data_IF_803520810596
#
_entry.id   IF_803520810596
#
_cell.length_a   1.000
_cell.length_b   1.000
_cell.length_c   1.000
_cell.angle_alpha   90.00
_cell.angle_beta   90.00
_cell.angle_gamma   90.00
#
_symmetry.space_group_name_H-M   'P 1'
#
loop_
_entity.id
_entity.type
_entity.pdbx_description
1 polymer ?
#
# COMPACT_ATOMS: atom_id res chain seq x y z
N UNK A 1 -39.29 -13.62 0.37
CA UNK A 1 -39.69 -12.20 -0.22
C UNK A 1 -40.03 -11.78 1.35
N UNK A 2 -39.18 -11.01 2.06
CA UNK A 2 -39.23 -9.90 3.20
C UNK A 2 -38.17 -8.74 2.75
N UNK A 3 -38.87 -7.24 3.14
CA UNK A 3 -37.43 -6.16 1.78
C UNK A 3 -36.33 -6.06 3.15
N UNK A 4 -35.43 -6.01 3.20
CA UNK A 4 -34.14 -5.63 4.00
C UNK A 4 -34.26 -3.91 3.87
N UNK A 5 -34.29 -2.89 4.66
CA UNK A 5 -33.89 -1.64 4.40
C UNK A 5 -32.51 -1.43 5.12
N UNK A 6 -32.41 -0.46 4.51
CA UNK A 6 -30.60 0.41 4.57
C UNK A 6 -30.70 1.14 5.64
N UNK A 7 -29.70 0.81 6.42
CA UNK A 7 -29.32 1.52 8.10
C UNK A 7 -28.27 2.83 7.38
N UNK A 8 -29.30 4.16 7.44
CA UNK A 8 -28.07 5.64 6.77
C UNK A 8 -27.78 5.93 8.25
N UNK A 9 -26.73 6.33 7.95
CA UNK A 9 -25.56 7.08 8.67
C UNK A 9 -25.95 8.41 9.61
N UNK A 10 -25.40 8.58 10.97
CA UNK A 10 -25.91 9.99 11.87
C UNK A 10 -25.61 11.30 11.22
N UNK A 11 -26.15 12.00 11.36
CA UNK A 11 -25.73 13.52 10.54
C UNK A 11 -25.12 14.20 12.01
N UNK A 12 -24.05 13.97 12.31
CA UNK A 12 -23.75 14.92 13.69
C UNK A 12 -22.57 15.42 13.39
N UNK A 13 -21.78 15.75 12.24
CA UNK A 13 -20.68 16.49 12.15
C UNK A 13 -20.92 17.97 11.32
N UNK A 14 -21.75 18.43 11.34
CA UNK A 14 -21.95 19.39 10.81
C UNK A 14 -22.74 20.41 11.35
N UNK A 15 -21.85 21.56 12.48
CA UNK A 15 -22.55 22.78 13.54
C UNK A 15 -21.72 23.23 14.22
N UNK A 16 -21.03 24.24 13.15
CA UNK A 16 -19.99 25.43 13.73
C UNK A 16 -21.11 26.01 15.14
N UNK A 17 -20.59 26.40 16.10
CA UNK A 17 -21.48 26.95 17.49
C UNK A 17 -20.73 28.53 17.09
N UNK A 18 -21.53 30.09 17.25
CA UNK A 18 -21.50 30.77 17.45
C UNK A 18 -20.86 31.73 18.56
N UNK A 19 -20.03 32.78 18.39
CA UNK A 19 -18.78 33.72 19.07
C UNK A 19 -19.58 34.16 19.98
N UNK A 20 -18.41 34.62 21.42
CA UNK A 20 -18.95 36.00 22.15
C UNK A 20 -17.95 36.38 22.76
N UNK A 21 -18.35 38.10 22.35
CA UNK A 21 -17.86 39.34 22.35
C UNK A 21 -16.66 39.55 23.42
N UNK A 22 -15.91 40.05 23.50
CA UNK A 22 -15.50 40.93 25.07
C UNK A 22 -14.20 41.93 24.95
N UNK A 23 -14.81 43.42 24.80
CA UNK A 23 -14.10 44.71 24.44
C UNK A 23 -13.23 44.48 25.27
N UNK A 24 -12.15 44.68 25.40
CA UNK A 24 -11.14 46.02 26.26
C UNK A 24 -9.94 46.53 25.33
N UNK A 25 -9.76 47.76 24.85
CA UNK A 25 -8.45 48.47 25.11
C UNK A 25 -7.41 48.64 23.77
N UNK A 26 -7.62 49.70 22.90
CA UNK A 26 -7.00 50.11 22.50
C UNK A 26 -5.64 51.30 23.03
N UNK A 27 -4.48 51.01 22.51
CA UNK A 27 -3.68 52.26 21.79
C UNK A 27 -2.86 51.67 20.57
N UNK A 28 -2.99 52.62 19.53
CA UNK A 28 -2.37 52.93 18.45
C UNK A 28 -0.71 52.76 18.72
N UNK A 29 -0.04 52.52 17.34
CA UNK A 29 1.55 52.61 16.44
C UNK A 29 1.53 52.00 15.49
N UNK A 30 2.69 51.92 14.43
CA UNK A 30 2.49 51.66 13.03
C UNK A 30 2.22 50.62 12.54
N UNK A 31 1.75 50.92 11.62
CA UNK A 31 1.64 50.51 9.89
C UNK A 31 3.28 49.51 10.19
N UNK A 32 2.56 48.45 10.31
CA UNK A 32 4.07 47.48 9.01
C UNK A 32 2.80 45.91 8.58
N UNK A 33 2.79 46.59 7.25
CA UNK A 33 2.33 45.28 6.49
C UNK A 33 3.12 44.19 6.85
N UNK A 34 3.06 43.09 7.15
CA UNK A 34 3.71 42.08 7.87
C UNK A 34 3.13 40.77 6.36
N UNK A 35 3.95 40.77 4.87
CA UNK A 35 3.29 40.30 4.14
C UNK A 35 2.99 38.56 4.08
N UNK A 36 1.83 38.31 3.93
CA UNK A 36 1.61 36.52 3.98
C UNK A 36 3.27 36.00 3.41
N UNK A 37 4.28 35.48 4.33
CA UNK A 37 5.21 34.76 4.39
C UNK A 37 4.49 33.41 3.52
N UNK A 38 4.46 33.43 2.40
CA UNK A 38 4.24 32.00 2.11
C UNK A 38 4.91 31.20 2.64
N UNK A 39 4.59 29.71 3.38
CA UNK A 39 5.56 28.63 4.03
C UNK A 39 6.77 28.69 2.84
N UNK A 40 7.53 28.41 2.75
CA UNK A 40 8.91 28.08 1.94
C UNK A 40 7.97 26.29 1.51
N UNK A 41 7.76 26.83 0.11
CA UNK A 41 7.19 25.55 -0.48
C UNK A 41 8.76 24.34 -0.44
N UNK A 42 8.01 22.97 -0.53
CA UNK A 42 8.44 21.68 -0.16
C UNK A 42 9.30 21.74 -1.89
N UNK A 43 10.78 21.76 -1.58
CA UNK A 43 11.77 21.70 -2.79
C UNK A 43 10.89 20.46 -3.69
N UNK A 44 10.90 20.98 -5.26
CA UNK A 44 10.27 20.61 -6.30
C UNK A 44 11.29 18.82 -6.55
N UNK A 45 10.60 18.23 -6.84
CA UNK A 45 11.73 16.78 -7.00
C UNK A 45 12.06 16.71 -7.89
N UNK A 46 13.71 16.57 -8.70
CA UNK A 46 14.14 17.08 -9.82
C UNK A 46 13.03 15.25 -10.67
N UNK A 47 13.12 15.45 -12.12
CA UNK A 47 12.71 14.45 -12.83
C UNK A 47 14.15 13.78 -12.82
N UNK A 48 13.72 12.39 -12.81
CA UNK A 48 14.63 11.10 -12.38
C UNK A 48 15.55 11.09 -13.73
N UNK A 49 15.26 11.63 -14.85
CA UNK A 49 16.15 11.24 -16.02
C UNK A 49 16.75 12.86 -16.04
N UNK A 50 16.30 13.57 -15.42
CA UNK A 50 17.88 14.69 -15.40
C UNK A 50 18.51 14.51 -13.81
N UNK A 51 18.45 13.50 -12.83
CA UNK A 51 19.07 13.33 -11.99
C UNK A 51 19.72 11.92 -12.41
N UNK A 52 19.91 11.06 -13.07
CA UNK A 52 20.53 10.23 -13.54
C UNK A 52 21.06 9.62 -15.04
N UNK A 53 21.88 9.36 -15.50
CA UNK A 53 22.26 9.16 -17.03
C UNK A 53 21.81 8.00 -17.51
N UNK A 54 20.49 8.13 -17.47
CA UNK A 54 19.84 7.02 -18.43
C UNK A 54 19.00 7.52 -19.58
N UNK A 55 18.55 6.45 -20.71
CA UNK A 55 18.23 6.95 -21.76
C UNK A 55 16.97 6.31 -22.17
N UNK A 56 15.95 6.90 -22.32
CA UNK A 56 14.39 6.04 -22.39
C UNK A 56 14.64 5.47 -23.49
N UNK A 57 14.13 3.85 -23.66
CA UNK A 57 13.99 3.08 -24.60
C UNK A 57 13.16 3.38 -25.98
N UNK A 58 13.05 2.83 -26.69
CA UNK A 58 11.95 3.21 -28.17
C UNK A 58 11.11 2.70 -27.73
N UNK A 59 9.99 3.11 -26.93
CA UNK A 59 9.03 2.54 -26.56
C UNK A 59 8.28 3.55 -27.54
N UNK A 60 6.82 3.35 -27.98
CA UNK A 60 5.70 4.13 -28.64
C UNK A 60 5.35 5.46 -27.30
N UNK A 61 4.51 6.76 -27.48
CA UNK A 61 4.11 7.69 -26.73
C UNK A 61 2.56 7.20 -26.75
N UNK A 62 1.98 7.45 -25.43
CA UNK A 62 0.52 7.61 -25.47
C UNK A 62 -0.17 8.81 -26.70
N UNK A 63 -1.09 7.97 -27.07
CA UNK A 63 -1.99 8.89 -28.23
C UNK A 63 -3.20 8.95 -27.79
N UNK A 64 -4.31 9.86 -28.22
CA UNK A 64 -5.63 10.09 -28.11
C UNK A 64 -6.52 8.83 -28.45
N UNK A 65 -5.90 8.32 -29.82
CA UNK A 65 -6.44 7.01 -29.71
C UNK A 65 -6.22 5.90 -28.67
N UNK A 66 -5.18 5.65 -27.89
CA UNK A 66 -4.80 4.47 -27.03
C UNK A 66 -5.66 5.45 -25.74
N UNK A 67 -5.67 6.47 -25.17
CA UNK A 67 -6.61 6.96 -24.36
C UNK A 67 -8.01 6.93 -24.60
N UNK A 68 -8.76 6.76 -25.80
CA UNK A 68 -9.82 6.38 -25.71
C UNK A 68 -9.93 4.56 -25.77
N UNK A 69 -9.00 4.24 -26.04
CA UNK A 69 -8.92 2.71 -25.64
C UNK A 69 -9.15 2.52 -24.33
N UNK A 70 -8.23 2.65 -23.68
CA UNK A 70 -8.28 2.81 -21.92
C UNK A 70 -9.38 2.86 -21.51
N UNK A 71 -10.30 4.15 -22.17
CA UNK A 71 -11.60 4.58 -21.28
C UNK A 71 -12.41 3.82 -21.79
N UNK A 72 -12.84 2.77 -22.67
CA UNK A 72 -13.56 1.41 -23.19
C UNK A 72 -13.12 0.33 -22.61
N UNK A 73 -11.95 0.05 -22.00
CA UNK A 73 -11.30 -0.70 -21.19
C UNK A 73 -11.66 -0.72 -19.48
N UNK A 74 -11.31 0.24 -18.93
CA UNK A 74 -11.72 1.11 -18.00
C UNK A 74 -12.01 1.94 -17.59
N UNK A 75 -13.65 1.80 -18.09
CA UNK A 75 -14.62 3.39 -17.57
C UNK A 75 -14.85 4.43 -16.22
N UNK A 76 -14.12 5.36 -16.64
CA UNK A 76 -13.61 6.26 -15.04
C UNK A 76 -12.61 5.62 -14.85
N UNK A 77 -11.43 5.10 -15.38
CA UNK A 77 -10.68 4.76 -14.85
C UNK A 77 -8.74 5.42 -15.53
N UNK A 78 -9.55 6.25 -16.15
CA UNK A 78 -8.55 6.49 -16.67
C UNK A 78 -8.39 8.11 -16.35
N UNK A 79 -6.88 8.76 -15.47
CA UNK A 79 -6.69 9.70 -15.41
C UNK A 79 -5.13 10.46 -16.32
N UNK A 80 -5.95 11.70 -16.43
CA UNK A 80 -4.69 12.55 -17.23
C UNK A 80 -4.31 13.98 -16.27
N UNK A 81 -5.59 14.28 -15.81
CA UNK A 81 -5.40 15.78 -15.33
C UNK A 81 -3.69 15.62 -14.31
N UNK A 82 -3.03 16.70 -14.73
CA UNK A 82 -1.44 16.98 -14.28
C UNK A 82 -1.61 16.86 -12.69
N UNK A 83 -2.39 17.54 -12.92
CA UNK A 83 -2.31 17.92 -10.90
C UNK A 83 -2.69 16.34 -10.07
N UNK A 84 -3.41 15.90 -10.86
CA UNK A 84 -4.00 14.51 -9.91
C UNK A 84 -2.74 13.52 -10.20
N UNK A 85 -2.06 13.69 -11.40
CA UNK A 85 -0.24 12.75 -11.75
C UNK A 85 0.88 13.26 -11.16
N UNK A 86 0.43 14.38 -10.21
CA UNK A 86 1.89 14.72 -9.36
C UNK A 86 2.08 13.78 -8.43
N UNK A 87 1.10 13.59 -7.07
CA UNK A 87 1.42 12.44 -6.16
C UNK A 87 1.86 11.02 -6.77
N UNK A 88 1.51 10.19 -8.33
CA UNK A 88 1.94 9.13 -7.86
C UNK A 88 3.42 8.77 -9.27
N UNK A 89 3.53 10.25 -9.42
CA UNK A 89 4.89 9.61 -9.93
C UNK A 89 6.03 10.13 -9.44
N UNK A 90 6.09 10.78 -7.83
CA UNK A 90 6.32 10.74 -6.85
C UNK A 90 7.41 10.07 -5.93
N UNK A 91 8.57 9.05 -5.46
CA UNK A 91 8.46 7.92 -4.92
C UNK A 91 8.41 8.45 -2.99
N UNK A 92 8.01 7.79 -2.36
CA UNK A 92 8.42 7.27 -1.21
C UNK A 92 8.78 8.82 -0.45
N UNK A 93 10.23 8.33 -0.64
CA UNK A 93 11.15 8.79 -0.40
C UNK A 93 11.66 10.75 -0.79
N UNK A 94 10.08 10.71 -2.10
CA UNK A 94 10.14 11.96 -2.68
C UNK A 94 12.01 12.64 -3.12
N UNK A 95 12.29 11.88 -3.86
CA UNK A 95 14.13 11.46 -4.17
C UNK A 95 14.04 11.35 -5.48
N UNK A 96 12.74 10.82 -6.49
CA UNK A 96 12.39 10.31 -7.94
C UNK A 96 10.95 11.04 -8.09
N UNK A 97 11.04 11.10 -8.96
CA UNK A 97 10.15 11.45 -10.34
C UNK A 97 9.94 11.27 -11.74
N UNK A 98 8.89 10.62 -11.86
CA UNK A 98 8.29 10.77 -13.09
C UNK A 98 7.68 11.89 -14.44
N UNK A 99 8.20 11.34 -15.33
CA UNK A 99 7.22 12.28 -15.68
C UNK A 99 5.68 11.64 -16.79
N UNK A 100 4.92 10.60 -16.47
CA UNK A 100 4.03 9.90 -16.85
C UNK A 100 2.26 10.97 -16.73
N UNK A 101 2.16 10.53 -18.20
CA UNK A 101 0.72 11.59 -18.12
C UNK A 101 -0.66 10.65 -18.37
N UNK A 102 -0.34 9.64 -18.09
CA UNK A 102 -1.88 8.58 -17.64
C UNK A 102 -1.63 7.62 -16.70
N UNK A 103 -2.67 7.23 -15.56
CA UNK A 103 -2.82 7.09 -14.62
C UNK A 103 -3.88 6.06 -14.84
N UNK A 104 -4.22 4.48 -15.00
CA UNK A 104 -5.04 3.74 -14.73
C UNK A 104 -5.49 2.77 -13.57
N UNK A 105 -6.51 3.40 -13.30
CA UNK A 105 -7.46 2.49 -12.24
C UNK A 105 -8.39 1.03 -12.64
N UNK A 106 -7.79 -0.13 -12.93
CA UNK A 106 -8.24 -1.27 -13.20
C UNK A 106 -9.18 -1.53 -11.63
N UNK A 107 -10.52 -2.42 -11.73
CA UNK A 107 -10.67 -3.05 -10.96
C UNK A 107 -10.84 -4.76 -10.96
N UNK A 108 -10.62 -4.98 -12.10
CA UNK A 108 -10.35 -6.53 -12.67
C UNK A 108 -9.57 -7.05 -13.16
N UNK A 109 -9.11 -8.72 -13.10
CA UNK A 109 -7.75 -8.93 -13.79
C UNK A 109 -8.33 -9.09 -15.52
N UNK A 110 -9.38 -8.83 -15.89
CA UNK A 110 -9.74 -9.15 -17.11
C UNK A 110 -9.32 -7.18 -17.76
N UNK A 111 -9.65 -7.02 -17.09
CA UNK A 111 -9.40 -5.25 -17.47
C UNK A 111 -7.71 -5.03 -17.71
N UNK A 112 -6.76 -5.07 -16.48
CA UNK A 112 -5.21 -5.45 -16.56
C UNK A 112 -5.34 -6.38 -18.04
N UNK A 113 -5.77 -7.01 -17.84
CA UNK A 113 -5.30 -8.09 -19.66
C UNK A 113 -5.70 -7.51 -20.81
N UNK A 114 -6.35 -6.64 -20.59
CA UNK A 114 -6.73 -5.82 -21.90
C UNK A 114 -5.88 -4.60 -21.60
N UNK A 115 -5.80 -3.80 -20.90
CA UNK A 115 -4.73 -2.75 -20.68
C UNK A 115 -2.98 -3.42 -21.28
N UNK A 116 -3.18 -4.29 -20.65
CA UNK A 116 -1.89 -5.19 -21.21
C UNK A 116 -1.63 -5.48 -22.57
N UNK A 117 -2.35 -6.32 -23.02
CA UNK A 117 -2.31 -6.81 -24.59
C UNK A 117 -2.58 -5.35 -25.20
N UNK A 118 -3.22 -4.45 -25.03
CA UNK A 118 -3.28 -3.07 -25.84
C UNK A 118 -1.53 -2.32 -25.42
N UNK A 119 -1.19 -2.48 -24.62
CA UNK A 119 0.02 -1.93 -24.20
C UNK A 119 0.76 -2.54 -25.29
N UNK A 120 1.32 -3.82 -24.93
CA UNK A 120 1.86 -4.67 -25.97
C UNK A 120 1.64 -4.61 -27.23
N UNK A 121 0.64 -4.15 -28.32
CA UNK A 121 0.37 -3.73 -29.53
C UNK A 121 1.39 -2.92 -30.04
N UNK A 122 0.81 -2.05 -29.23
CA UNK A 122 1.25 -0.52 -28.91
C UNK A 122 2.98 0.01 -28.63
N UNK A 123 3.07 -0.89 -28.19
CA UNK A 123 4.77 -1.04 -26.99
C UNK A 123 5.37 0.65 -26.47
N UNK A 124 3.79 0.05 -25.69
CA UNK A 124 3.69 1.37 -24.77
C UNK A 124 4.35 0.24 -23.18
N UNK A 125 4.86 1.28 -22.47
CA UNK A 125 5.93 0.98 -21.39
C UNK A 125 4.82 1.33 -20.15
N UNK A 126 4.69 0.30 -18.46
CA UNK A 126 4.04 0.27 -18.28
C UNK A 126 4.53 0.11 -16.65
N UNK A 127 4.15 1.01 -15.59
CA UNK A 127 5.04 1.31 -14.42
C UNK A 127 3.85 0.63 -13.09
N UNK A 128 3.78 -0.85 -13.13
CA UNK A 128 2.77 -1.40 -11.74
C UNK A 128 3.10 -0.48 -10.49
N UNK A 129 1.95 -0.05 -9.90
CA UNK A 129 1.92 0.30 -8.74
C UNK A 129 0.75 0.37 -7.51
N UNK A 130 1.36 0.04 -6.48
CA UNK A 130 0.76 -0.21 -5.24
C UNK A 130 0.18 0.66 -5.03
N UNK A 131 0.43 0.73 -3.05
CA UNK A 131 0.35 1.42 -2.56
C UNK A 131 1.81 2.39 -2.47
N UNK A 132 2.61 2.45 -3.58
CA UNK A 132 3.60 3.62 -3.63
C UNK A 132 4.82 3.69 -2.20
N UNK A 133 4.93 3.41 -1.36
CA UNK A 133 5.88 2.53 -0.30
C UNK A 133 7.57 1.64 -0.19
N UNK A 134 7.26 2.00 -2.06
CA UNK A 134 9.00 1.43 -2.27
C UNK A 134 9.98 1.90 -1.68
N UNK A 135 10.79 1.22 -1.36
CA UNK A 135 12.25 2.24 -1.17
C UNK A 135 13.12 2.64 -1.96
N UNK A 136 13.09 2.04 -3.33
CA UNK A 136 14.10 1.58 -4.42
C UNK A 136 14.07 2.39 -5.65
N UNK A 137 12.83 2.75 -5.65
CA UNK A 137 12.48 3.96 -6.68
C UNK A 137 11.64 2.56 -7.66
N UNK A 138 11.33 1.65 -7.86
CA UNK A 138 10.83 0.79 -8.24
C UNK A 138 8.79 0.81 -8.46
N UNK A 139 8.63 2.20 -7.89
CA UNK A 139 7.31 2.12 -8.15
C UNK A 139 6.40 3.37 -8.42
N UNK A 140 7.77 4.27 -9.03
CA UNK A 140 7.17 4.97 -10.02
C UNK A 140 8.07 5.33 -11.41
N UNK A 141 7.57 5.75 -12.45
CA UNK A 141 8.18 6.10 -13.61
C UNK A 141 9.78 6.30 -13.72
N UNK A 142 10.10 6.45 -14.35
CA UNK A 142 11.70 7.31 -15.30
C UNK A 142 11.14 8.35 -16.66
N UNK A 143 10.17 7.91 -16.89
CA UNK A 143 10.18 8.65 -18.06
C UNK A 143 8.36 9.12 -18.05
N UNK A 144 7.87 8.50 -19.27
CA UNK A 144 6.46 8.49 -19.60
C UNK A 144 5.75 7.01 -19.44
N UNK A 145 6.15 6.43 -18.92
CA UNK A 145 5.86 5.13 -18.81
C UNK A 145 4.02 5.22 -18.18
N UNK A 146 3.00 4.35 -18.49
CA UNK A 146 1.74 4.24 -18.33
C UNK A 146 1.98 3.96 -16.62
N UNK A 147 1.63 4.84 -15.94
CA UNK A 147 0.90 4.33 -14.20
C UNK A 147 -0.23 3.22 -14.10
N UNK A 148 -0.02 1.98 -14.41
CA UNK A 148 -1.36 0.76 -13.44
C UNK A 148 -1.28 0.48 -12.83
N UNK A 149 -2.74 1.16 -11.88
CA UNK A 149 -2.73 1.12 -9.99
C UNK A 149 -3.92 0.52 -9.82
N UNK A 150 -3.23 -0.53 -8.82
CA UNK A 150 -3.82 -1.90 -8.59
C UNK A 150 -5.00 -0.70 -7.02
N UNK A 151 -4.96 0.33 -7.28
CA UNK A 151 -5.95 1.18 -5.89
C UNK A 151 -7.32 0.57 -5.75
N UNK A 152 -7.97 -0.03 -6.52
CA UNK A 152 -9.34 -0.36 -7.03
C UNK A 152 -9.66 -1.89 -6.89
N UNK A 153 -8.64 -2.36 -7.03
CA UNK A 153 -8.59 -4.03 -7.12
C UNK A 153 -8.39 -4.63 -5.35
N UNK A 154 -9.33 -4.42 -5.06
CA UNK A 154 -9.86 -4.28 -3.06
C UNK A 154 -10.46 -4.94 -2.59
N UNK A 155 -10.84 -5.82 -3.25
CA UNK A 155 -11.87 -6.70 -2.87
C UNK A 155 -11.08 -8.10 -2.32
N UNK A 156 -11.48 -8.19 -0.76
CA UNK A 156 -11.31 -10.25 -0.91
C UNK A 156 -12.16 -11.30 -1.50
N UNK A 157 -11.97 -11.89 -1.99
CA UNK A 157 -12.28 -12.74 -3.05
C UNK A 157 -13.06 -14.26 -2.29
N UNK A 158 -12.29 -14.74 -1.34
CA UNK A 158 -12.52 -15.80 -0.17
C UNK A 158 -11.99 -15.57 1.14
N UNK A 159 -12.54 -16.49 2.45
CA UNK A 159 -11.88 -16.67 3.69
C UNK A 159 -12.25 -17.77 4.09
N UNK A 160 -11.49 -18.85 4.35
CA UNK A 160 -11.47 -19.97 4.64
C UNK A 160 -11.47 -20.26 6.60
N UNK A 161 -12.37 -20.14 7.23
CA UNK A 161 -12.61 -19.92 8.61
C UNK A 161 -11.98 -20.99 9.29
N UNK A 162 -11.43 -21.85 9.07
CA UNK A 162 -10.68 -23.35 9.47
C UNK A 162 -9.26 -23.35 9.06
N UNK A 163 -8.87 -23.47 7.39
CA UNK A 163 -7.47 -23.42 7.42
C UNK A 163 -6.67 -22.10 7.49
N UNK A 164 -7.35 -21.28 7.29
CA UNK A 164 -6.62 -19.65 7.25
C UNK A 164 -6.64 -19.29 6.35
N UNK A 165 -6.94 -20.22 5.11
CA UNK A 165 -6.54 -19.41 3.44
C UNK A 165 -6.94 -18.46 3.08
N UNK A 166 -6.76 -16.76 2.91
CA UNK A 166 -7.33 -16.00 2.49
C UNK A 166 -6.93 -16.00 0.71
N UNK A 167 -7.71 -15.16 0.19
CA UNK A 167 -7.93 -15.01 -1.62
C UNK A 167 -8.54 -13.80 -1.43
N UNK A 168 -7.32 -12.63 -2.12
CA UNK A 168 -7.89 -11.41 -2.32
C UNK A 168 -7.15 -10.33 -3.69
N UNK A 169 -8.09 -9.74 -3.78
CA UNK A 169 -7.20 -9.12 -5.05
C UNK A 169 -6.51 -8.17 -4.28
N UNK A 170 -5.16 -7.90 -5.61
CA UNK A 170 -3.58 -7.11 -5.06
C UNK A 170 -4.21 -5.97 -4.64
N UNK A 171 -4.46 -5.50 -4.43
CA UNK A 171 -4.95 -4.08 -4.31
C UNK A 171 -5.63 -3.68 -2.74
N UNK A 172 -5.31 -4.81 -1.92
CA UNK A 172 -5.92 -4.62 -0.94
C UNK A 172 -5.09 -4.07 0.50
N UNK A 173 -5.16 -3.33 0.57
CA UNK A 173 -4.35 -2.67 1.73
C UNK A 173 -4.11 -3.77 2.53
N UNK A 174 -2.97 -4.18 3.06
CA UNK A 174 -2.06 -4.65 4.66
C UNK A 174 -2.88 -4.77 5.99
N UNK A 175 -3.29 -3.47 6.19
CA UNK A 175 -3.53 -2.85 7.38
C UNK A 175 -4.97 -4.08 7.29
N UNK A 176 -6.10 -3.15 6.42
CA UNK A 176 -7.44 -3.64 6.14
C UNK A 176 -7.67 -4.82 6.39
N UNK A 177 -6.55 -5.46 5.42
CA UNK A 177 -6.54 -7.20 4.98
C UNK A 177 -6.28 -7.93 6.72
N UNK A 178 -5.71 -7.09 7.72
CA UNK A 178 -5.06 -7.38 9.16
C UNK A 178 -6.45 -7.56 9.83
N UNK A 179 -6.99 -5.80 9.58
CA UNK A 179 -8.32 -6.09 10.59
C UNK A 179 -9.51 -6.86 10.12
N UNK A 180 -9.40 -7.45 8.70
CA UNK A 180 -10.37 -8.32 8.36
C UNK A 180 -9.91 -10.19 8.57
N UNK A 181 -9.04 -10.43 9.17
CA UNK A 181 -8.75 -11.44 9.44
C UNK A 181 -8.87 -11.60 11.10
N UNK A 182 -8.30 -10.76 11.92
CA UNK A 182 -8.38 -10.56 13.03
C UNK A 182 -9.66 -10.81 13.56
N UNK A 183 -10.92 -10.04 13.16
CA UNK A 183 -12.04 -10.36 13.86
C UNK A 183 -12.56 -11.82 13.19
N UNK A 184 -11.71 -12.69 12.70
CA UNK A 184 -12.34 -14.42 12.55
C UNK A 184 -10.79 -15.25 13.03
N UNK A 185 -10.40 -14.81 14.25
CA UNK A 185 -9.77 -14.99 14.82
C UNK A 185 -8.43 -15.60 14.24
N UNK A 186 -7.58 -15.00 13.14
CA UNK A 186 -6.46 -14.83 12.37
C UNK A 186 -5.54 -13.80 12.43
N UNK A 187 -4.11 -14.02 11.64
CA UNK A 187 -3.36 -13.08 11.42
C UNK A 187 -2.82 -12.61 10.08
N UNK A 188 -2.24 -11.67 9.59
CA UNK A 188 -1.77 -11.65 8.60
C UNK A 188 -0.07 -12.07 9.21
N UNK A 189 0.31 -13.28 7.86
CA UNK A 189 1.98 -13.67 8.54
C UNK A 189 2.92 -12.49 8.05
N UNK A 190 2.91 -11.61 7.35
CA UNK A 190 3.42 -10.61 7.40
C UNK A 190 3.05 -9.03 8.34
N UNK A 191 4.02 -8.37 8.88
CA UNK A 191 3.24 -6.85 9.09
C UNK A 191 4.88 -6.26 9.07
N UNK A 192 4.61 -4.73 8.86
CA UNK A 192 5.48 -3.73 8.29
C UNK A 192 4.98 -2.30 8.58
N UNK A 193 5.89 -1.57 8.98
CA UNK A 193 5.52 0.13 9.46
C UNK A 193 4.61 1.06 8.28
N UNK A 194 4.71 0.18 6.85
CA UNK A 194 4.14 0.69 5.85
C UNK A 194 2.35 0.37 5.54
N UNK A 195 2.21 -0.36 6.87
CA UNK A 195 0.94 -1.68 6.47
C UNK A 195 -0.47 -0.61 6.17
N UNK A 196 -1.11 0.93 6.78
CA UNK A 196 -2.00 1.21 6.32
C UNK A 196 -2.01 1.99 4.74
N UNK A 197 -0.61 1.91 3.85
CA UNK A 197 -0.48 2.01 2.60
C UNK A 197 -0.25 1.28 1.56
N UNK A 198 0.60 0.10 2.17
CA UNK A 198 1.28 -1.28 0.95
C UNK A 198 -0.16 -2.24 0.53
N UNK A 199 0.00 -2.14 -0.68
CA UNK A 199 -0.84 -3.44 -0.90
C UNK A 199 -0.33 -4.71 -0.85
N UNK A 200 -1.19 -5.87 -0.86
CA UNK A 200 -0.50 -6.95 -0.76
C UNK A 200 -0.20 -8.05 -1.56
N UNK A 201 -0.34 -7.16 -2.96
CA UNK A 201 0.57 -7.35 -4.53
C UNK A 201 1.71 -7.02 -4.52
N UNK A 202 2.31 -5.51 -3.85
CA UNK A 202 3.47 -4.70 -3.40
C UNK A 202 4.00 -5.27 -2.71
N UNK A 203 3.37 -6.03 -1.54
CA UNK A 203 4.31 -6.91 -1.03
C UNK A 203 4.99 -7.72 -1.73
N UNK A 204 3.95 -8.76 -2.08
CA UNK A 204 4.53 -10.04 -2.90
C UNK A 204 5.24 -9.89 -4.07
N UNK A 205 5.45 -8.78 -4.69
CA UNK A 205 6.37 -8.32 -5.77
C UNK A 205 7.70 -7.82 -5.11
N UNK A 206 7.94 -7.46 -4.19
CA UNK A 206 8.78 -7.19 -3.23
C UNK A 206 9.34 -8.14 -2.21
N UNK A 207 9.18 -9.46 -2.63
CA UNK A 207 9.09 -10.41 -1.09
C UNK A 207 9.55 -9.69 0.14
N UNK A 208 8.17 -8.98 0.23
CA UNK A 208 8.32 -8.09 1.84
C UNK A 208 9.12 -8.85 2.80
N UNK A 209 9.89 -8.64 3.74
CA UNK A 209 9.80 -9.71 4.92
C UNK A 209 9.31 -8.63 6.43
N UNK A 210 9.45 -7.75 7.40
CA UNK A 210 8.73 -6.90 8.03
C UNK A 210 8.60 -7.98 9.47
N UNK A 211 8.41 -7.47 10.43
CA UNK A 211 8.19 -7.26 11.89
C UNK A 211 7.94 -8.30 12.78
N UNK A 212 7.15 -9.32 11.37
CA UNK A 212 6.89 -10.59 11.95
C UNK A 212 7.25 -11.57 11.28
N UNK A 213 8.74 -11.38 10.59
CA UNK A 213 9.34 -12.06 9.63
C UNK A 213 9.98 -13.45 10.46
N UNK A 214 11.11 -13.16 11.46
CA UNK A 214 11.40 -14.66 12.56
C UNK A 214 10.44 -15.80 12.47
N UNK A 215 9.36 -15.08 12.62
CA UNK A 215 8.04 -16.23 13.62
C UNK A 215 7.52 -17.06 12.30
N UNK A 216 6.56 -15.91 11.40
CA UNK A 216 6.35 -16.92 9.77
C UNK A 216 6.94 -16.83 8.34
N UNK A 217 8.19 -16.41 8.57
CA UNK A 217 8.53 -16.44 7.66
C UNK A 217 8.74 -15.89 6.07
N UNK A 218 9.17 -16.25 4.96
CA UNK A 218 9.11 -16.04 3.60
C UNK A 218 7.64 -15.39 2.75
N UNK A 219 7.22 -14.87 2.18
CA UNK A 219 6.02 -14.84 1.21
C UNK A 219 6.74 -15.79 0.54
N UNK A 220 7.82 -16.35 0.21
CA UNK A 220 7.73 -17.68 -0.45
C UNK A 220 7.23 -18.81 -0.38
N UNK A 221 7.34 -19.17 0.77
CA UNK A 221 6.54 -20.22 2.23
C UNK A 221 5.37 -19.72 2.45
N UNK A 222 4.86 -18.37 2.38
CA UNK A 222 3.30 -18.56 2.70
C UNK A 222 2.21 -17.65 1.92
N UNK A 223 2.52 -17.06 1.20
CA UNK A 223 1.36 -17.56 -0.38
C UNK A 223 1.64 -19.00 -0.95
N UNK A 224 0.37 -19.24 -1.37
CA UNK A 224 -0.12 -20.69 -1.58
C UNK A 224 -0.06 -20.54 -3.06
N UNK A 225 -0.92 -19.08 -3.85
CA UNK A 225 -0.99 -19.07 -5.15
C UNK A 225 -1.34 -17.89 -5.54
N UNK A 226 -1.36 -17.61 -7.19
CA UNK A 226 -1.01 -15.94 -7.43
C UNK A 226 -1.86 -16.15 -9.20
N UNK A 227 -2.71 -14.77 -9.17
CA UNK A 227 -3.17 -14.40 -10.44
C UNK A 227 -2.50 -13.85 -10.69
N UNK A 228 -1.66 -13.99 -12.10
CA UNK A 228 -0.83 -12.85 -12.85
C UNK A 228 -1.51 -12.42 -14.15
N UNK A 229 -1.31 -11.28 -14.39
CA UNK A 229 -1.39 -10.49 -16.17
C UNK A 229 0.22 -10.16 -16.62
N UNK A 230 0.37 -11.11 -17.79
CA UNK A 230 1.82 -11.28 -18.35
C UNK A 230 1.64 -9.71 -19.38
N UNK A 231 3.10 -9.49 -19.55
CA UNK A 231 3.10 -8.06 -20.40
C UNK A 231 2.49 -8.33 -22.01
N UNK A 232 2.36 -9.58 -22.51
CA UNK A 232 1.10 -9.68 -23.49
C UNK A 232 -0.23 -9.62 -23.02
N UNK A 233 -0.86 -9.47 -21.84
CA UNK A 233 -1.98 -10.01 -21.22
C UNK A 233 -2.45 -11.19 -21.22
N UNK A 234 -1.99 -12.08 -21.19
CA UNK A 234 -1.86 -13.80 -21.14
C UNK A 234 -2.29 -13.58 -19.42
N UNK A 235 -3.31 -14.00 -19.11
CA UNK A 235 -3.66 -14.42 -17.77
C UNK A 235 -3.55 -16.10 -17.69
N UNK A 236 -2.01 -15.89 -16.13
CA UNK A 236 -1.46 -16.63 -15.85
C UNK A 236 -2.14 -17.20 -14.64
N UNK A 237 -2.98 -18.33 -14.48
CA UNK A 237 -3.96 -18.32 -13.07
C UNK A 237 -3.33 -19.90 -12.75
N UNK A 238 -2.35 -18.95 -11.24
CA UNK A 238 -1.51 -20.15 -10.50
C UNK A 238 -2.33 -19.74 -8.78
N UNK A 239 -3.76 -19.53 -9.05
CA UNK A 239 -4.15 -19.22 -7.75
C UNK A 239 -4.70 -20.36 -7.01
N UNK A 240 -3.92 -21.14 -6.23
CA UNK A 240 -4.26 -22.74 -5.79
C UNK A 240 -4.27 -22.03 -4.51
N UNK A 241 -5.62 -22.91 -3.75
CA UNK A 241 -5.63 -22.19 -2.35
C UNK A 241 -5.29 -24.07 -1.54
N UNK A 242 -4.28 -24.83 -2.12
CA UNK A 242 -4.07 -25.68 -1.53
C UNK A 242 -2.75 -25.67 -0.65
N UNK A 243 -2.65 -26.23 0.38
CA UNK A 243 -1.00 -26.06 1.45
C UNK A 243 0.21 -26.58 0.82
N UNK A 244 -0.33 -28.16 0.36
CA UNK A 244 0.85 -28.51 -0.78
C UNK A 244 0.32 -29.02 -1.94
N UNK A 245 0.91 -28.77 -2.71
CA UNK A 245 0.39 -29.12 -4.76
C UNK A 245 1.97 -29.09 -5.26
N UNK A 246 2.37 -30.48 -5.88
CA UNK A 246 3.24 -30.85 -6.38
C UNK A 246 3.55 -31.33 -7.55
N UNK A 247 2.00 -30.81 -8.76
CA UNK A 247 1.78 -31.03 -9.58
C UNK A 247 2.60 -30.10 -10.85
N UNK A 248 3.91 -29.83 -10.97
CA UNK A 248 5.14 -29.36 -11.96
C UNK A 248 5.44 -28.34 -11.19
N UNK A 249 6.14 -27.38 -12.16
CA UNK A 249 6.74 -26.28 -11.31
C UNK A 249 6.02 -25.34 -10.58
N UNK A 250 6.69 -24.77 -9.36
CA UNK A 250 6.35 -23.76 -8.90
C UNK A 250 6.42 -22.44 -9.36
N UNK A 251 5.53 -22.31 -10.47
CA UNK A 251 5.96 -20.66 -11.52
C UNK A 251 5.40 -19.30 -10.67
N UNK A 252 4.65 -19.56 -9.18
CA UNK A 252 4.27 -18.33 -8.69
C UNK A 252 5.87 -17.69 -7.90
N UNK A 253 6.62 -18.58 -7.70
CA UNK A 253 7.96 -18.32 -7.27
C UNK A 253 8.52 -17.35 -7.93
N UNK A 254 8.29 -17.26 -9.39
CA UNK A 254 9.31 -16.71 -10.31
C UNK A 254 8.46 -15.34 -10.17
N UNK A 255 7.55 -14.67 -9.77
CA UNK A 255 6.50 -13.55 -9.30
C UNK A 255 6.56 -12.97 -7.91
N UNK A 256 7.34 -13.88 -6.64
CA UNK A 256 7.50 -13.00 -5.53
C UNK A 256 9.05 -12.38 -5.79
N UNK A 257 8.78 -11.35 -5.23
CA UNK A 257 10.35 -10.96 -5.60
C UNK A 257 10.82 -10.17 -7.24
N UNK A 258 10.02 -10.45 -8.19
CA UNK A 258 10.05 -9.88 -8.93
C UNK A 258 9.96 -8.24 -9.63
N UNK A 259 9.45 -7.98 -8.81
CA UNK A 259 8.98 -6.13 -8.66
C UNK A 259 8.20 -5.88 -10.17
N UNK A 260 7.29 -6.50 -10.33
CA UNK A 260 6.26 -6.25 -11.68
C UNK A 260 7.26 -5.89 -12.78
N UNK A 261 8.14 -6.71 -13.10
CA UNK A 261 9.39 -6.75 -14.30
C UNK A 261 8.38 -8.25 -14.64
N UNK A 262 8.17 -9.11 -14.52
CA UNK A 262 7.63 -10.43 -15.09
C UNK A 262 6.38 -10.32 -15.38
N UNK A 263 5.26 -9.77 -14.72
CA UNK A 263 4.42 -9.67 -15.19
C UNK A 263 3.57 -8.81 -13.75
N UNK A 264 1.97 -8.34 -14.04
CA UNK A 264 1.06 -7.65 -13.09
C UNK A 264 0.40 -8.89 -12.25
N UNK A 265 0.74 -8.88 -10.87
CA UNK A 265 0.01 -9.83 -9.59
C UNK A 265 -1.30 -9.25 -9.85
N UNK A 266 -2.61 -9.89 -9.82
CA UNK A 266 -4.02 -9.76 -9.60
C UNK A 266 -4.84 -10.22 -8.63
N UNK A 267 -4.87 -11.08 -7.90
CA UNK A 267 -5.18 -11.94 -6.80
C UNK A 267 -3.77 -13.01 -6.52
N UNK A 268 -3.90 -12.83 -4.95
CA UNK A 268 -3.31 -13.67 -3.69
C UNK A 268 -4.05 -14.81 -3.19
N UNK A 269 -3.43 -15.99 -3.24
CA UNK A 269 -4.18 -16.78 -2.29
C UNK A 269 -2.57 -16.83 -1.00
N UNK A 270 -3.11 -16.57 0.19
CA UNK A 270 -1.96 -16.46 1.24
C UNK A 270 -2.64 -17.28 2.95
N UNK A 271 -1.60 -17.83 3.52
CA UNK A 271 -2.12 -18.74 4.99
C UNK A 271 -1.73 -17.74 5.75
N UNK A 272 -3.25 -17.65 6.50
CA UNK A 272 -2.69 -16.51 7.97
C UNK A 272 -2.91 -17.34 8.43
N UNK A 273 -1.84 -17.37 9.58
CA UNK A 273 -1.40 -17.85 11.04
C UNK A 273 -2.90 -17.66 12.09
N UNK A 274 -3.10 -18.53 12.64
CA UNK A 274 -3.41 -18.22 13.68
C UNK A 274 -3.66 -17.23 14.96
N UNK A 275 -4.73 -16.22 15.17
CA UNK A 275 -4.74 -15.46 16.07
C UNK A 275 -3.81 -15.82 17.17
N UNK A 276 -3.19 -15.43 18.01
CA UNK A 276 -2.33 -15.86 19.41
C UNK A 276 -3.07 -15.47 20.32
N UNK A 277 -3.37 -16.13 21.20
CA UNK A 277 -4.29 -15.62 22.47
C UNK A 277 -3.28 -15.41 23.15
N UNK A 278 -2.21 -14.89 23.22
CA UNK A 278 -1.63 -14.26 24.58
C UNK A 278 -0.45 -13.31 23.43
N UNK A 279 0.00 -12.54 23.49
CA UNK A 279 0.86 -11.15 23.20
C UNK A 279 1.99 -10.53 23.87
N UNK A 280 2.53 -10.52 24.33
CA UNK A 280 3.73 -9.89 25.31
C UNK A 280 4.73 -8.97 24.77
N UNK A 281 4.96 -7.63 24.99
CA UNK A 281 6.19 -7.40 24.25
C UNK A 281 6.79 -6.93 25.83
N UNK A 282 8.43 -7.12 25.42
CA UNK A 282 8.92 -6.47 26.39
C UNK A 282 10.29 -5.44 25.66
N UNK A 283 10.38 -4.72 26.23
CA UNK A 283 11.49 -3.04 26.25
C UNK A 283 12.23 -3.24 26.74
N UNK A 284 13.59 -3.65 26.35
CA UNK A 284 14.64 -3.90 27.30
C UNK A 284 16.17 -2.77 26.75
N UNK A 285 16.39 -2.32 27.71
CA UNK A 285 17.73 -1.75 27.81
C UNK A 285 19.17 -2.08 28.15
N UNK A 286 19.50 -2.33 26.97
CA UNK A 286 20.77 -3.40 27.26
C UNK A 286 22.09 -2.29 27.18
N UNK A 287 23.03 -3.03 28.59
CA UNK A 287 24.03 -2.40 28.94
C UNK A 287 25.03 -2.68 28.08
N UNK A 288 26.08 -2.20 27.44
CA UNK A 288 27.47 -2.93 26.79
C UNK A 288 27.82 -4.39 27.68
N UNK A 289 27.88 -5.35 27.08
CA UNK A 289 28.84 -6.50 27.61
C UNK A 289 30.16 -6.48 28.11
N UNK A 290 30.75 -5.84 27.70
CA UNK A 290 31.93 -5.03 28.35
C UNK A 290 32.56 -3.83 29.25
N UNK A 291 30.68 -3.84 29.89
CA UNK A 291 30.72 -3.00 30.80
C UNK A 291 31.36 -1.57 31.05
N UNK A 292 31.47 -1.44 29.86
CA UNK A 292 31.90 0.53 29.56
C UNK A 292 30.54 1.16 29.43
N UNK A 293 29.89 1.55 31.10
CA UNK A 293 28.75 2.72 30.97
C UNK A 293 29.38 4.28 30.35
N UNK A 294 29.19 4.09 29.51
CA UNK A 294 29.45 5.54 29.00
C UNK A 294 28.57 7.00 29.97
N UNK A 295 27.67 6.70 30.64
CA UNK A 295 27.16 7.60 31.32
C UNK A 295 26.79 7.89 32.89
N UNK A 296 27.58 6.87 33.92
CA UNK A 296 27.78 6.76 35.17
C UNK A 296 26.75 6.49 35.62
N UNK A 297 25.70 5.46 34.75
CA UNK A 297 24.80 4.36 35.50
C UNK A 297 25.00 3.25 36.38
N UNK A 298 24.67 3.13 37.20
CA UNK A 298 25.15 2.32 38.24
C UNK A 298 24.64 0.92 37.83
N UNK A 299 24.93 -0.37 37.77
CA UNK A 299 24.17 -1.31 37.08
C UNK A 299 23.01 -1.55 37.51
N UNK A 300 21.94 -1.16 36.94
CA UNK A 300 20.25 -1.47 36.75
C UNK A 300 20.02 -2.65 36.53
N UNK A 301 19.11 -3.46 37.66
CA UNK A 301 18.58 -4.32 37.23
C UNK A 301 17.34 -4.37 36.02
N UNK A 302 17.44 -5.28 35.42
CA UNK A 302 16.24 -5.32 33.86
C UNK A 302 15.31 -4.64 34.28
N UNK A 303 14.66 -3.80 34.20
CA UNK A 303 13.31 -3.41 35.10
C UNK A 303 12.46 -3.98 33.51
N UNK A 304 11.51 -5.27 33.50
CA UNK A 304 10.48 -5.39 32.55
C UNK A 304 9.59 -4.79 32.92
N UNK A 305 9.08 -3.75 32.13
CA UNK A 305 7.44 -3.49 32.32
C UNK A 305 6.88 -4.45 31.19
N UNK A 306 5.94 -5.34 31.44
CA UNK A 306 4.77 -6.10 30.76
C UNK A 306 3.87 -5.30 31.14
N UNK A 307 3.52 -4.93 29.83
CA UNK A 307 2.22 -4.05 29.49
C UNK A 307 0.99 -5.13 29.46
N UNK A 308 -0.05 -5.87 30.07
CA UNK A 308 -0.94 -6.59 29.45
C UNK A 308 -1.85 -5.90 28.00
N UNK A 309 -2.11 -6.68 26.92
CA UNK A 309 -3.36 -5.40 26.28
C UNK A 309 -4.38 -5.34 26.65
N UNK A 310 -5.14 -4.58 26.79
CA UNK A 310 -6.92 -4.74 27.75
C UNK A 310 -7.40 -5.86 26.61
N UNK A 311 -8.68 -6.28 28.24
CA UNK A 311 -8.92 -7.15 27.33
C UNK A 311 -10.08 -7.04 26.37
N UNK A 312 -10.84 -7.77 25.65
CA UNK A 312 -11.98 -7.44 24.58
C UNK A 312 -13.20 -6.58 25.57
N UNK A 313 -12.98 -5.46 24.81
CA UNK A 313 -14.68 -5.21 25.01
C UNK A 313 -14.43 -3.96 26.28
N UNK A 314 -13.58 -3.41 26.31
CA UNK A 314 -13.39 -2.11 27.14
C UNK A 314 -13.49 -0.92 26.15
N UNK A 315 -15.00 -0.13 26.18
CA UNK A 315 -15.11 0.51 25.57
C UNK A 315 -15.07 2.18 26.42
N UNK A 316 -14.34 3.09 26.10
CA UNK A 316 -14.14 4.15 27.34
C UNK A 316 -15.68 5.16 27.60
N UNK A 317 -15.66 4.19 28.91
CA UNK A 317 -16.52 5.13 29.14
C UNK A 317 -16.01 6.66 29.34
N UNK A 318 -16.02 7.84 29.16
CA UNK A 318 -15.62 8.97 29.38
C UNK A 318 -16.40 9.53 30.62
N UNK A 319 -15.73 9.74 31.72
CA UNK A 319 -16.18 10.53 32.77
C UNK A 319 -16.69 11.69 32.46
N UNK A 320 -17.55 12.09 32.92
CA UNK A 320 -18.25 13.49 33.10
C UNK A 320 -17.21 14.51 33.74
#
# INVERSE_FOLDING_TARGET
>A
MLPRRPLAWPAWLLRGAPGAAGSWGRPVGPLARRGCCSAPGIPEVPLTRERYPVRRLPFSTVSEQDLAAFERIVPGGVITDPEALQAPNVDWLRTLRGCSKVLLRPRTSEEVSHILRHCHERNLAVNPQGGNTGMVGGSVPVFDEIILSTARMNRVLSFHSVSGILVCQAGCVLEELSRYVEERDFIMPLDLGAKGSCHIGGNVATNAGGLRFLRYGSLHGTVLGLEVVLANGTVLDCLTSLRKDNTGYDLKQLFIGSEGTLGIITAVSILCPPKPRAVNVAFLDAVDPEGKDHRGAEPGWLRVQVRPLPPRGAALRHRD
#
